data_IF_550074893883
#
_entry.id   IF_550074893883
#
_cell.length_a   1.000
_cell.length_b   1.000
_cell.length_c   1.000
_cell.angle_alpha   90.00
_cell.angle_beta   90.00
_cell.angle_gamma   90.00
#
_symmetry.space_group_name_H-M   'P 1'
#
loop_
_entity.id
_entity.type
_entity.pdbx_description
1 polymer ?
#
# COMPACT_ATOMS: atom_id res chain seq x y z
N UNK A 1 10.32 16.63 -12.81
CA UNK A 1 8.74 16.84 -12.67
C UNK A 1 8.23 15.47 -12.30
N UNK A 2 7.22 16.16 -10.73
CA UNK A 2 6.79 14.86 -9.87
C UNK A 2 6.01 14.46 -11.20
N UNK A 3 5.86 13.22 -11.27
CA UNK A 3 5.35 12.52 -11.71
C UNK A 3 4.05 11.44 -10.85
N UNK A 4 2.87 12.02 -11.29
CA UNK A 4 1.21 11.47 -10.44
C UNK A 4 0.64 9.85 -10.89
N UNK A 5 0.33 8.92 -10.22
CA UNK A 5 -0.15 8.14 -10.73
C UNK A 5 -1.21 7.86 -9.81
N UNK A 6 -2.42 6.83 -10.59
CA UNK A 6 -3.45 6.73 -9.93
C UNK A 6 -3.87 5.31 -9.29
N UNK A 7 -4.12 5.64 -7.66
CA UNK A 7 -4.70 4.62 -7.23
C UNK A 7 -6.06 3.68 -7.60
N UNK A 8 -5.16 2.41 -8.27
CA UNK A 8 -6.20 1.77 -8.89
C UNK A 8 -7.88 1.93 -8.05
N UNK A 9 -8.02 1.40 -6.96
CA UNK A 9 -9.12 1.50 -5.97
C UNK A 9 -10.07 2.48 -6.28
N UNK A 10 -9.48 3.44 -6.67
CA UNK A 10 -10.69 4.88 -7.18
C UNK A 10 -11.43 4.72 -8.14
N UNK A 11 -10.95 3.11 -8.75
CA UNK A 11 -11.98 2.47 -9.89
C UNK A 11 -12.20 1.07 -9.38
N UNK A 12 -12.53 0.85 -8.19
CA UNK A 12 -12.65 -0.47 -7.96
C UNK A 12 -14.18 -1.25 -8.16
N UNK A 13 -14.74 -0.07 -8.55
CA UNK A 13 -16.03 -0.91 -9.11
C UNK A 13 -16.29 -1.21 -10.45
N UNK A 14 -15.17 -0.95 -11.39
CA UNK A 14 -14.90 -1.09 -12.59
C UNK A 14 -13.82 -2.10 -12.85
N UNK A 15 -12.73 -1.97 -12.10
CA UNK A 15 -11.84 -2.84 -11.62
C UNK A 15 -11.52 -3.92 -12.14
N UNK A 16 -12.31 -4.62 -10.76
CA UNK A 16 -12.62 -6.39 -10.71
C UNK A 16 -13.13 -6.67 -12.00
N UNK A 17 -14.43 -6.33 -12.95
CA UNK A 17 -14.95 -6.82 -13.78
C UNK A 17 -14.36 -6.56 -14.94
N UNK A 18 -13.23 -5.10 -15.58
CA UNK A 18 -12.22 -5.12 -16.26
C UNK A 18 -11.45 -4.59 -16.03
N UNK A 19 -10.26 -4.94 -15.36
CA UNK A 19 -9.31 -4.48 -15.65
C UNK A 19 -8.64 -3.80 -16.79
N UNK A 20 -8.34 -4.87 -17.92
CA UNK A 20 -7.48 -4.12 -19.33
C UNK A 20 -7.98 -2.78 -19.61
N UNK A 21 -9.45 -2.18 -19.51
CA UNK A 21 -10.18 -1.23 -19.65
C UNK A 21 -10.75 -0.42 -18.80
N UNK A 22 -9.81 -0.67 -17.75
CA UNK A 22 -9.47 0.20 -16.47
C UNK A 22 -8.39 1.08 -17.03
N UNK A 23 -7.44 0.45 -17.36
CA UNK A 23 -6.38 0.56 -17.59
C UNK A 23 -6.03 1.89 -19.01
N UNK A 24 -6.66 1.20 -19.80
CA UNK A 24 -6.75 2.27 -20.72
C UNK A 24 -8.08 3.53 -20.60
N UNK A 25 -8.96 3.37 -19.86
CA UNK A 25 -9.16 4.70 -19.34
C UNK A 25 -7.99 5.36 -18.38
N UNK A 26 -7.79 5.17 -17.27
CA UNK A 26 -6.64 5.97 -16.78
C UNK A 26 -5.52 6.49 -17.64
N UNK A 27 -5.18 5.36 -18.58
CA UNK A 27 -4.04 6.15 -19.69
C UNK A 27 -4.63 7.47 -20.36
N UNK A 28 -5.79 6.92 -20.86
CA UNK A 28 -6.66 8.23 -21.55
C UNK A 28 -6.81 9.32 -20.85
N UNK A 29 -7.29 9.09 -19.86
CA UNK A 29 -7.24 10.33 -18.56
C UNK A 29 -5.65 11.19 -18.20
N UNK A 30 -4.74 10.45 -19.27
CA UNK A 30 -3.30 11.09 -19.04
C UNK A 30 -2.61 10.59 -17.97
N UNK A 31 -2.74 10.02 -17.04
CA UNK A 31 -1.58 9.59 -16.16
C UNK A 31 -0.65 8.12 -16.91
N UNK A 32 0.19 8.76 -16.46
CA UNK A 32 1.57 7.46 -16.55
C UNK A 32 1.63 6.32 -15.39
N UNK A 33 1.27 6.45 -14.66
CA UNK A 33 1.54 5.63 -13.11
C UNK A 33 0.47 5.16 -12.78
N UNK A 34 0.34 3.73 -12.50
CA UNK A 34 -0.82 3.17 -11.58
C UNK A 34 -0.28 2.21 -10.56
N UNK A 35 -0.72 2.51 -9.31
CA UNK A 35 -0.80 1.23 -8.18
C UNK A 35 -1.84 0.04 -8.14
N UNK A 36 -1.83 -0.74 -8.28
CA UNK A 36 -2.73 -1.31 -8.75
C UNK A 36 -3.59 -2.04 -7.26
N UNK A 37 -4.48 -2.01 -6.73
CA UNK A 37 -5.63 -2.67 -5.57
C UNK A 37 -5.94 -4.17 -5.84
N UNK A 38 -5.05 -5.27 -6.39
CA UNK A 38 -4.84 -6.64 -6.71
C UNK A 38 -5.49 -6.60 -8.25
N UNK A 39 -5.55 -7.96 -8.71
CA UNK A 39 -4.94 -8.30 -9.82
C UNK A 39 -6.06 -9.24 -10.29
N UNK A 40 -7.03 -9.71 -9.67
CA UNK A 40 -8.25 -10.12 -9.90
C UNK A 40 -8.09 -11.70 -10.63
N UNK A 41 -6.95 -11.86 -10.64
CA UNK A 41 -6.69 -13.20 -11.00
C UNK A 41 -6.13 -13.36 -12.80
N UNK A 42 -5.75 -12.25 -13.00
CA UNK A 42 -5.36 -11.96 -14.15
C UNK A 42 -3.63 -12.59 -13.99
N UNK A 43 -2.87 -13.27 -15.57
CA UNK A 43 -1.52 -13.48 -15.40
C UNK A 43 -0.43 -12.09 -15.42
N UNK A 44 0.28 -12.43 -14.78
CA UNK A 44 1.39 -11.68 -14.79
C UNK A 44 2.14 -10.73 -16.18
N UNK A 45 1.84 -11.76 -17.54
CA UNK A 45 2.14 -11.64 -18.45
C UNK A 45 1.07 -10.62 -19.42
N UNK A 46 -0.14 -11.21 -18.93
CA UNK A 46 -1.15 -10.33 -19.66
C UNK A 46 -1.09 -8.85 -18.95
N UNK A 47 -1.11 -8.60 -17.57
CA UNK A 47 -1.54 -7.12 -17.19
C UNK A 47 0.19 -6.42 -17.99
N UNK A 48 1.45 -6.92 -17.48
CA UNK A 48 2.42 -6.69 -18.08
C UNK A 48 2.18 -6.14 -19.72
N UNK A 49 1.30 -7.05 -20.33
CA UNK A 49 1.01 -6.57 -22.04
C UNK A 49 0.36 -4.85 -21.64
N UNK A 50 -0.63 -5.30 -20.77
CA UNK A 50 -1.45 -4.19 -20.80
C UNK A 50 -0.80 -2.41 -20.28
N UNK A 51 0.07 -2.93 -19.70
CA UNK A 51 0.27 -1.69 -18.97
C UNK A 51 1.54 -1.23 -20.56
N UNK A 52 2.12 -2.13 -21.10
CA UNK A 52 3.04 -1.51 -22.53
C UNK A 52 2.08 -1.01 -23.24
N UNK A 53 0.63 -1.72 -23.77
CA UNK A 53 -0.21 -1.03 -24.16
C UNK A 53 -0.71 0.42 -24.41
N UNK A 54 -0.56 0.68 -22.87
CA UNK A 54 -1.57 2.22 -22.68
C UNK A 54 -0.63 3.07 -22.34
N UNK A 55 0.96 2.47 -22.49
CA UNK A 55 2.35 3.14 -22.13
C UNK A 55 1.92 3.81 -20.26
N UNK A 56 1.59 2.72 -19.74
CA UNK A 56 1.35 2.98 -18.10
C UNK A 56 2.81 2.19 -17.25
N UNK A 57 3.09 3.04 -16.33
CA UNK A 57 4.29 1.80 -15.41
C UNK A 57 3.37 2.07 -14.09
N UNK A 58 3.56 0.54 -13.80
CA UNK A 58 3.19 0.24 -11.85
C UNK A 58 4.29 0.91 -11.19
N UNK A 59 3.79 1.99 -10.63
CA UNK A 59 4.02 2.51 -9.28
C UNK A 59 4.39 1.97 -8.31
N UNK A 60 3.61 0.73 -7.91
CA UNK A 60 3.41 0.12 -6.36
C UNK A 60 2.24 -1.05 -6.67
N UNK A 61 1.60 -1.80 -5.63
CA UNK A 61 0.82 -2.48 -5.38
C UNK A 61 0.29 -2.50 -4.03
N UNK A 62 -0.70 -2.73 -3.95
CA UNK A 62 -1.54 -2.95 -2.73
C UNK A 62 -2.00 -4.25 -2.89
N UNK A 63 -1.60 -4.96 -2.25
CA UNK A 63 -1.33 -6.09 -1.66
C UNK A 63 -1.35 -6.75 -0.61
N UNK A 64 -1.82 -7.62 -0.36
CA UNK A 64 -2.52 -8.65 1.11
C UNK A 64 -1.38 -9.20 1.88
N UNK A 65 -1.12 -8.96 3.23
CA UNK A 65 -0.22 -9.46 3.80
C UNK A 65 0.19 -11.16 3.50
N UNK A 66 -1.33 -12.16 3.32
CA UNK A 66 -0.41 -13.64 3.16
C UNK A 66 0.46 -13.82 2.11
N UNK A 67 0.40 -12.83 1.03
CA UNK A 67 1.43 -13.19 -0.15
C UNK A 67 2.61 -13.00 0.03
N UNK A 68 2.83 -12.24 0.84
CA UNK A 68 4.64 -12.07 1.71
C UNK A 68 4.80 -12.84 2.82
N UNK A 69 4.14 -13.98 3.07
CA UNK A 69 4.17 -15.29 3.58
C UNK A 69 5.60 -16.12 2.87
N UNK A 70 5.89 -17.01 3.84
CA UNK A 70 7.00 -17.63 3.20
C UNK A 70 6.62 -18.73 2.23
N UNK A 71 5.66 -19.31 2.03
CA UNK A 71 5.01 -19.72 1.24
C UNK A 71 4.35 -19.38 0.16
N UNK A 72 4.18 -17.96 0.16
CA UNK A 72 3.89 -17.15 -1.18
C UNK A 72 4.70 -16.01 -1.76
N UNK A 73 5.71 -16.21 -0.97
CA UNK A 73 6.33 -14.74 -1.12
C UNK A 73 7.64 -15.03 -2.51
N UNK A 74 7.93 -15.88 -3.00
CA UNK A 74 8.35 -16.57 -4.11
C UNK A 74 7.37 -16.57 -5.69
N UNK A 75 6.18 -16.41 -5.38
CA UNK A 75 5.32 -16.61 -6.48
C UNK A 75 4.96 -14.56 -6.31
N UNK A 76 4.72 -14.11 -5.24
CA UNK A 76 4.52 -13.17 -5.28
C UNK A 76 6.44 -11.95 -6.02
N UNK A 77 6.90 -12.26 -5.88
CA UNK A 77 8.03 -11.77 -6.26
C UNK A 77 8.24 -12.06 -7.77
N UNK A 78 8.23 -12.90 -8.28
CA UNK A 78 7.92 -13.15 -9.25
C UNK A 78 7.18 -12.81 -10.60
N UNK A 79 5.88 -12.45 -10.03
CA UNK A 79 4.74 -11.40 -10.65
C UNK A 79 5.07 -10.33 -10.97
N UNK A 80 5.44 -9.60 -9.66
CA UNK A 80 6.12 -8.20 -9.67
C UNK A 80 7.67 -7.45 -10.70
N UNK A 81 8.57 -8.63 -10.49
CA UNK A 81 9.29 -8.34 -11.83
C UNK A 81 9.06 -8.52 -13.06
N UNK A 82 8.01 -9.84 -13.44
CA UNK A 82 7.39 -9.96 -14.36
C UNK A 82 6.75 -8.58 -14.95
N UNK A 83 6.28 -7.57 -14.28
CA UNK A 83 5.33 -6.66 -14.88
C UNK A 83 5.69 -5.12 -14.10
N UNK A 84 7.09 -5.26 -13.51
CA UNK A 84 8.22 -4.13 -13.44
C UNK A 84 7.98 -3.73 -12.08
N UNK A 85 7.38 -4.25 -11.34
CA UNK A 85 7.12 -3.40 -10.11
C UNK A 85 7.73 -3.81 -9.31
N UNK A 86 8.35 -2.51 -8.32
CA UNK A 86 9.46 -2.30 -7.69
C UNK A 86 9.02 -2.16 -5.94
N UNK A 87 7.31 -1.56 -6.19
CA UNK A 87 7.02 -1.59 -4.59
C UNK A 87 6.17 -2.46 -4.53
N UNK A 88 5.75 -3.19 -3.42
CA UNK A 88 5.00 -3.77 -2.73
C UNK A 88 4.59 -3.33 -1.67
N UNK A 89 2.85 -2.90 -1.27
CA UNK A 89 2.66 -1.95 0.08
C UNK A 89 1.32 -2.88 0.77
N UNK A 90 1.85 -3.47 1.73
CA UNK A 90 0.79 -3.84 2.73
C UNK A 90 -0.40 -2.95 2.76
N UNK A 91 -1.65 -3.11 2.42
CA UNK A 91 -3.08 -1.83 3.09
C UNK A 91 -3.17 -1.89 4.25
N UNK A 92 -3.09 -2.98 4.76
CA UNK A 92 -3.75 -3.13 6.31
C UNK A 92 -2.86 -5.15 6.77
N UNK A 93 -3.13 -4.95 7.95
CA UNK A 93 -3.05 -6.40 8.34
C UNK A 93 -4.04 -6.44 9.60
N UNK A 94 -4.42 -7.75 10.80
CA UNK A 94 -4.97 -7.69 11.53
C UNK A 94 -3.78 -7.22 13.02
N UNK A 95 -3.75 -6.13 13.44
CA UNK A 95 -3.40 -5.34 14.30
C UNK A 95 -4.57 -5.19 16.30
N UNK A 96 -5.35 -6.41 15.80
CA UNK A 96 -6.24 -6.56 17.08
C UNK A 96 -5.79 -6.82 18.53
N UNK A 97 -5.20 -7.37 18.67
CA UNK A 97 -3.90 -8.07 20.01
C UNK A 97 -2.27 -7.61 19.79
N UNK A 98 -1.97 -8.21 21.03
CA UNK A 98 -0.75 -7.58 20.96
C UNK A 98 0.02 -8.92 20.88
N UNK A 99 -0.49 -9.84 20.35
CA UNK A 99 0.38 -10.74 20.16
C UNK A 99 0.11 -11.02 18.33
N UNK A 100 -0.99 -10.59 17.84
CA UNK A 100 -1.03 -10.01 16.47
C UNK A 100 0.11 -9.48 16.14
N UNK A 101 -0.06 -8.18 16.69
CA UNK A 101 1.12 -7.29 16.68
C UNK A 101 2.48 -7.70 16.81
N UNK A 102 3.08 -8.73 17.31
CA UNK A 102 4.69 -9.05 17.23
C UNK A 102 4.33 -10.45 16.16
N UNK A 103 3.31 -11.10 15.57
CA UNK A 103 3.59 -12.29 14.50
C UNK A 103 4.03 -10.92 13.66
N UNK A 104 2.89 -10.11 13.28
CA UNK A 104 3.04 -9.02 11.93
C UNK A 104 4.41 -8.12 11.83
N UNK A 105 4.57 -8.32 13.35
CA UNK A 105 6.11 -7.47 12.74
C UNK A 105 7.37 -8.01 12.19
N UNK A 106 7.16 -9.53 13.19
CA UNK A 106 8.18 -10.80 12.29
C UNK A 106 8.12 -10.67 11.08
N UNK A 107 6.69 -11.01 10.61
CA UNK A 107 6.16 -11.36 9.24
C UNK A 107 6.87 -9.99 8.35
N UNK A 108 6.59 -8.97 8.75
CA UNK A 108 6.82 -7.75 7.59
C UNK A 108 8.86 -8.02 7.84
N UNK A 109 9.73 -7.84 8.86
CA UNK A 109 10.85 -7.94 9.06
C UNK A 109 11.61 -9.05 8.18
N UNK A 110 10.98 -9.97 7.72
CA UNK A 110 11.16 -11.22 7.44
C UNK A 110 11.18 -10.90 5.69
N UNK A 111 10.11 -10.37 5.39
CA UNK A 111 9.68 -10.26 3.96
C UNK A 111 10.27 -9.34 3.25
N UNK A 112 10.37 -8.29 4.32
CA UNK A 112 11.28 -6.49 3.83
C UNK A 112 12.76 -7.34 3.63
N UNK A 113 13.68 -7.77 4.43
CA UNK A 113 14.68 -8.73 3.34
C UNK A 113 14.78 -9.42 2.37
N UNK A 114 13.60 -10.51 2.25
CA UNK A 114 13.75 -11.46 1.25
C UNK A 114 13.31 -10.24 -0.22
N UNK A 115 12.32 -9.74 -0.05
CA UNK A 115 11.89 -8.43 -0.97
C UNK A 115 13.26 -7.94 -1.90
N UNK A 116 13.68 -7.04 -0.32
CA UNK A 116 14.73 -6.33 -0.91
C UNK A 116 15.91 -6.70 -1.67
N UNK A 117 16.45 -8.10 -1.54
CA UNK A 117 17.24 -9.19 -2.11
C UNK A 117 17.19 -9.47 -3.56
N UNK A 118 15.36 -9.14 -3.71
CA UNK A 118 14.83 -9.22 -5.19
C UNK A 118 14.47 -7.96 -6.10
N UNK A 119 15.11 -6.61 -5.32
CA UNK A 119 14.70 -5.66 -5.78
C UNK A 119 13.59 -4.67 -5.81
N UNK A 120 13.19 -5.45 -4.95
CA UNK A 120 11.18 -5.09 -4.21
C UNK A 120 11.37 -4.45 -2.77
N UNK A 121 10.95 -3.15 -2.50
CA UNK A 121 10.83 -2.15 -1.54
C UNK A 121 9.36 -2.97 -0.70
N UNK A 122 9.59 -3.26 0.23
CA UNK A 122 8.23 -3.61 1.10
C UNK A 122 7.92 -1.86 1.74
N UNK A 123 6.49 -1.87 1.65
CA UNK A 123 5.70 -0.47 2.27
C UNK A 123 4.74 -0.79 2.65
N UNK A 124 4.51 -0.24 3.82
CA UNK A 124 3.39 0.21 4.21
C UNK A 124 2.53 0.96 4.74
N UNK A 125 1.25 0.65 4.38
CA UNK A 125 -0.16 2.18 3.87
C UNK A 125 -0.84 2.07 5.04
N UNK A 126 -0.86 3.66 5.55
CA UNK A 126 -1.98 3.80 6.66
C UNK A 126 -3.24 4.03 6.31
N UNK A 127 -3.89 3.97 7.86
CA UNK A 127 -5.35 4.27 7.58
C UNK A 127 -5.47 5.37 8.89
N UNK A 128 -6.47 5.70 9.40
CA UNK A 128 -6.49 6.18 10.59
C UNK A 128 -6.41 5.68 12.32
N UNK A 129 -6.61 4.18 11.69
CA UNK A 129 -6.77 2.95 12.40
C UNK A 129 -4.96 2.81 13.64
N UNK A 130 -4.07 3.09 12.72
CA UNK A 130 -2.76 2.78 12.44
C UNK A 130 -2.43 3.84 13.74
N UNK A 131 -2.58 4.97 13.43
CA UNK A 131 -2.15 6.24 14.01
C UNK A 131 -2.98 6.49 15.71
N UNK A 132 -4.13 5.54 15.85
CA UNK A 132 -4.50 5.74 17.35
C UNK A 132 -4.31 4.17 18.28
N UNK A 133 -4.43 4.60 19.23
CA UNK A 133 -3.94 4.19 20.55
C UNK A 133 -4.41 2.66 20.64
N UNK A 134 -4.04 1.35 20.40
CA UNK A 134 -4.75 0.17 21.08
C UNK A 134 -5.27 -0.05 22.27
N UNK A 135 -6.13 -1.16 22.88
CA UNK A 135 -6.37 -1.33 23.96
C UNK A 135 -4.79 -1.89 25.12
N UNK A 136 -4.21 -2.18 23.95
CA UNK A 136 -3.25 -3.32 24.60
C UNK A 136 -2.25 -2.01 24.89
N UNK A 137 -2.03 -1.05 24.16
CA UNK A 137 -0.75 0.61 24.71
C UNK A 137 -0.71 0.77 23.77
N UNK A 138 0.16 0.44 22.75
CA UNK A 138 0.72 0.50 21.52
C UNK A 138 -0.21 1.20 20.12
N UNK A 139 0.92 2.23 19.63
CA UNK A 139 0.36 3.15 18.18
C UNK A 139 1.01 2.35 17.29
N UNK A 140 0.44 1.70 16.46
CA UNK A 140 0.44 0.22 15.27
C UNK A 140 1.78 1.35 14.37
N UNK A 141 1.31 2.60 13.81
CA UNK A 141 2.47 3.67 12.92
C UNK A 141 3.89 3.35 13.50
N UNK A 142 3.86 3.56 14.88
CA UNK A 142 5.19 4.09 15.52
C UNK A 142 5.75 2.66 16.30
N UNK A 143 4.86 1.76 16.03
CA UNK A 143 5.94 0.20 16.20
C UNK A 143 6.41 0.05 15.36
N UNK A 144 5.45 0.02 13.41
CA UNK A 144 6.20 -0.60 12.52
C UNK A 144 7.51 0.15 12.18
N UNK A 145 8.07 1.97 12.38
CA UNK A 145 8.50 2.82 12.24
C UNK A 145 9.68 2.30 13.00
N UNK A 146 9.41 2.51 14.78
CA UNK A 146 10.51 2.14 15.54
C UNK A 146 11.36 0.58 15.30
N UNK A 147 10.20 -0.50 14.72
CA UNK A 147 11.06 -2.15 14.86
C UNK A 147 10.95 -2.97 13.64
N UNK A 148 11.15 -1.76 12.43
CA UNK A 148 10.90 -2.25 11.13
C UNK A 148 12.06 -1.86 10.05
N UNK A 149 12.27 -2.21 9.16
CA UNK A 149 12.89 -1.42 8.04
C UNK A 149 11.93 -1.21 6.97
N UNK A 150 10.91 -1.76 6.77
CA UNK A 150 10.04 -1.02 6.05
C UNK A 150 9.43 0.17 5.50
N UNK A 151 9.36 0.21 4.52
CA UNK A 151 9.09 1.41 3.73
C UNK A 151 7.76 2.20 4.50
N UNK A 152 7.07 3.60 3.75
CA UNK A 152 6.26 4.07 4.23
C UNK A 152 5.05 4.33 3.12
N UNK A 153 4.29 4.25 2.84
CA UNK A 153 2.94 4.83 2.24
C UNK A 153 2.41 5.55 2.62
N UNK A 154 2.61 6.89 3.03
CA UNK A 154 1.46 7.83 3.57
C UNK A 154 0.50 8.31 3.10
N UNK A 155 -1.15 8.03 3.36
CA UNK A 155 -2.15 8.57 2.81
C UNK A 155 -2.04 10.04 3.52
N UNK A 156 -2.43 11.22 3.41
CA UNK A 156 -2.74 12.20 4.09
C UNK A 156 -3.80 12.31 4.66
N UNK A 157 -4.77 12.04 3.83
CA UNK A 157 -6.17 11.93 4.46
C UNK A 157 -6.35 10.92 5.64
N UNK A 158 -5.92 10.23 5.69
CA UNK A 158 -5.89 8.54 6.82
C UNK A 158 -5.31 9.98 7.86
N UNK A 159 -4.47 10.43 7.73
CA UNK A 159 -3.33 10.82 8.98
C UNK A 159 -4.08 12.00 9.68
N UNK A 160 -4.71 12.66 8.54
CA UNK A 160 -5.65 14.09 8.87
C UNK A 160 -6.65 13.53 9.95
N UNK A 161 -7.30 12.53 9.30
CA UNK A 161 -8.48 12.05 9.68
C UNK A 161 -8.55 11.36 11.03
N UNK A 162 -7.05 10.81 11.44
CA UNK A 162 -6.89 10.38 13.24
C UNK A 162 -6.18 11.73 13.94
N UNK A 163 -6.48 13.35 13.49
CA UNK A 163 -5.89 14.07 14.30
C UNK A 163 -4.54 14.40 13.84
N UNK A 164 -3.84 13.84 12.65
CA UNK A 164 -2.14 14.20 12.72
C UNK A 164 -2.50 15.57 11.56
N UNK A 165 -1.22 16.27 12.20
CA UNK A 165 -0.81 16.96 10.59
C UNK A 165 0.09 16.42 9.78
N UNK A 166 -0.49 16.48 8.44
CA UNK A 166 -0.32 15.41 7.31
C UNK A 166 1.16 16.00 6.81
N UNK A 167 1.73 17.36 6.91
CA UNK A 167 2.89 18.09 6.77
C UNK A 167 4.04 17.92 7.41
N UNK A 168 3.91 17.89 9.21
CA UNK A 168 4.22 17.99 10.06
C UNK A 168 4.83 16.52 10.10
N UNK A 169 3.70 15.01 9.92
CA UNK A 169 4.00 13.94 9.82
C UNK A 169 5.18 13.30 8.36
N UNK A 170 4.71 13.91 7.70
CA UNK A 170 5.71 14.01 5.86
C UNK A 170 7.29 14.15 6.42
N UNK A 171 7.33 15.26 7.20
CA UNK A 171 8.63 16.17 7.34
C UNK A 171 9.37 15.22 8.59
N UNK A 172 8.57 15.11 9.55
CA UNK A 172 8.87 13.81 10.42
C UNK A 172 9.52 12.30 9.73
N UNK A 173 9.06 11.61 8.71
CA UNK A 173 8.96 10.30 8.09
C UNK A 173 9.77 10.40 6.79
N UNK A 174 9.81 11.74 6.31
CA UNK A 174 10.90 12.08 4.99
C UNK A 174 11.71 10.74 4.39
N UNK A 175 12.72 10.33 5.17
CA UNK A 175 13.58 9.67 4.95
C UNK A 175 12.91 8.21 4.97
N UNK A 176 11.93 7.38 5.03
CA UNK A 176 11.27 6.57 5.64
C UNK A 176 9.99 6.95 4.22
N UNK A 177 9.54 7.76 3.84
CA UNK A 177 8.39 7.76 2.80
C UNK A 177 8.70 7.28 1.82
N UNK A 178 7.92 6.08 1.04
CA UNK A 178 8.36 5.81 -0.56
C UNK A 178 7.51 6.69 -1.07
N UNK A 179 6.01 6.23 -0.45
CA UNK A 179 5.12 6.54 -1.72
C UNK A 179 4.31 7.86 -0.72
N UNK A 180 3.50 8.52 -1.25
CA UNK A 180 2.48 9.53 -0.63
C UNK A 180 1.21 9.25 -1.74
N UNK A 181 0.09 9.07 -1.08
CA UNK A 181 -0.92 9.31 -1.06
C UNK A 181 -1.86 10.47 -0.89
N UNK A 182 -2.17 11.33 -2.04
CA UNK A 182 -2.83 12.72 -2.00
C UNK A 182 -4.37 12.48 -2.23
N UNK A 183 -4.52 12.35 -0.87
CA UNK A 183 -6.29 11.95 -1.06
C UNK A 183 -6.86 13.48 -0.33
N UNK A 184 -8.63 13.26 -0.43
CA UNK A 184 -8.87 14.37 0.04
C UNK A 184 -10.53 13.68 0.38
N UNK A 185 -11.21 13.75 1.15
CA UNK A 185 -12.16 13.69 1.95
C UNK A 185 -13.02 13.96 3.07
N UNK A 186 -14.08 13.68 3.54
CA UNK A 186 -14.86 14.34 4.97
C UNK A 186 -14.54 13.74 5.81
N UNK A 187 -13.99 14.01 7.14
CA UNK A 187 -13.57 13.95 8.16
C UNK A 187 -14.60 13.07 9.09
N UNK A 188 -14.08 11.69 9.69
CA UNK A 188 -14.87 10.91 10.32
C UNK A 188 -15.09 11.22 11.64
N UNK A 189 -16.30 11.35 12.24
CA UNK A 189 -16.62 12.25 13.76
C UNK A 189 -15.59 11.36 14.69
N UNK A 190 -14.79 11.86 15.72
CA UNK A 190 -13.97 11.07 16.36
C UNK A 190 -14.46 9.94 17.32
N UNK A 191 -15.93 9.55 17.67
CA UNK A 191 -16.68 8.52 18.10
C UNK A 191 -16.62 7.24 16.75
N UNK A 192 -16.44 7.51 15.63
CA UNK A 192 -16.48 6.47 15.07
C UNK A 192 -14.75 6.18 14.24
N UNK A 193 -14.05 6.84 14.47
CA UNK A 193 -12.64 6.28 14.43
C UNK A 193 -12.01 5.33 14.38
N UNK A 194 -12.60 4.91 15.92
CA UNK A 194 -12.24 3.41 16.51
C UNK A 194 -13.24 2.37 16.04
N UNK A 195 -13.84 2.25 15.09
CA UNK A 195 -14.19 1.49 14.27
C UNK A 195 -14.26 0.91 13.30
N UNK A 196 -13.27 1.22 12.83
CA UNK A 196 -11.75 0.70 11.62
C UNK A 196 -12.63 0.88 10.37
N UNK A 197 -13.69 1.53 9.82
CA UNK A 197 -14.63 1.51 8.91
C UNK A 197 -13.51 2.36 7.80
N UNK A 198 -13.37 1.97 6.60
CA UNK A 198 -12.60 2.42 5.31
C UNK A 198 -13.71 3.33 4.97
#
# INVERSE_FOLDING_TARGET
MTAYGLQMYSLRDVTEKDLRGSLKTVADMGYQYVEFAGFFGHAAEDVKQWLHENGLVCSGTHTGSDAIRPENIAATIAYHKAIGCKNLIIPGMDWSTAEKMEENLALLNTAQKTLAENGIALGYHNHSGEFLKRDYGSVIEEEIIARTAVELEIDTFWAFNAGLDPVALCERLKNRIRVIHLKDGIPTAAENLKKGTP
#
